data_IF_707531266622
#
_entry.id   IF_707531266622
#
_cell.length_a   1.000
_cell.length_b   1.000
_cell.length_c   1.000
_cell.angle_alpha   90.00
_cell.angle_beta   90.00
_cell.angle_gamma   90.00
#
_symmetry.space_group_name_H-M   'P 1'
#
loop_
_entity.id
_entity.type
_entity.pdbx_description
1 polymer ?
#
# COMPACT_ATOMS: atom_id res chain seq x y z
N UNK A 1 -1.68 -13.45 -10.24
CA UNK A 1 -2.84 -13.86 -9.10
C UNK A 1 -3.21 -13.10 -7.72
N UNK A 2 -3.82 -12.38 -7.39
CA UNK A 2 -4.19 -11.14 -7.12
C UNK A 2 -4.76 -11.87 -5.22
N UNK A 3 -3.94 -11.68 -4.15
CA UNK A 3 -4.40 -12.50 -3.27
C UNK A 3 -5.16 -11.16 -2.52
N UNK A 4 -6.41 -11.95 -1.55
CA UNK A 4 -7.07 -11.08 -0.74
C UNK A 4 -7.22 -11.89 0.46
N UNK A 5 -7.34 -10.99 1.82
CA UNK A 5 -7.57 -11.01 3.31
C UNK A 5 -8.90 -10.36 3.49
N UNK A 6 -9.90 -11.24 4.13
CA UNK A 6 -10.93 -10.46 4.84
C UNK A 6 -11.58 -11.03 5.87
N UNK A 7 -12.40 -10.45 6.61
CA UNK A 7 -12.82 -11.10 7.77
C UNK A 7 -14.53 -11.08 7.20
N UNK A 8 -15.26 -12.14 7.45
CA UNK A 8 -16.79 -12.23 7.32
C UNK A 8 -17.31 -13.33 8.21
N UNK A 9 -18.85 -12.47 8.90
CA UNK A 9 -19.21 -14.24 9.72
C UNK A 9 -18.19 -14.52 10.85
N UNK A 10 -17.92 -13.51 10.99
CA UNK A 10 -16.46 -14.15 12.36
C UNK A 10 -15.82 -14.28 12.14
N UNK A 11 -14.85 -15.05 10.86
CA UNK A 11 -13.85 -15.71 10.34
C UNK A 11 -13.21 -14.84 9.33
N UNK A 12 -12.07 -15.34 9.35
CA UNK A 12 -10.91 -14.22 8.54
C UNK A 12 -10.70 -15.56 7.14
N UNK A 13 -11.11 -15.02 5.51
CA UNK A 13 -10.51 -16.12 4.74
C UNK A 13 -9.90 -15.49 4.02
N UNK A 14 -9.10 -16.15 3.22
CA UNK A 14 -7.93 -15.95 2.53
C UNK A 14 -8.53 -16.14 1.39
N UNK A 15 -8.41 -15.44 0.40
CA UNK A 15 -8.72 -15.89 -1.16
C UNK A 15 -7.78 -15.14 -2.20
N UNK A 16 -8.89 -15.19 -3.50
CA UNK A 16 -8.07 -14.54 -4.80
C UNK A 16 -8.96 -13.68 -5.51
N UNK A 17 -8.47 -13.13 -6.29
CA UNK A 17 -9.63 -12.53 -7.48
C UNK A 17 -8.99 -12.44 -8.55
N UNK A 18 -9.59 -12.34 -9.50
CA UNK A 18 -9.31 -12.46 -11.32
C UNK A 18 -9.92 -11.28 -11.79
N UNK A 19 -9.56 -10.84 -12.67
CA UNK A 19 -9.25 -9.42 -13.23
C UNK A 19 -10.93 -9.73 -14.51
N UNK A 20 -10.67 -11.27 -14.75
CA UNK A 20 -11.49 -11.41 -15.66
C UNK A 20 -13.15 -11.82 -15.05
N UNK A 21 -13.18 -11.81 -13.48
CA UNK A 21 -13.92 -12.03 -12.52
C UNK A 21 -14.55 -10.84 -12.18
N UNK A 22 -14.83 -9.74 -12.24
CA UNK A 22 -14.77 -8.82 -11.22
C UNK A 22 -15.86 -8.49 -10.01
N UNK A 23 -17.00 -9.89 -10.20
CA UNK A 23 -17.55 -9.75 -8.60
C UNK A 23 -17.50 -11.29 -8.02
N UNK A 24 -16.12 -11.85 -8.27
CA UNK A 24 -15.89 -13.47 -7.69
C UNK A 24 -15.01 -12.84 -6.89
N UNK A 25 -14.77 -13.82 -5.61
CA UNK A 25 -13.83 -14.02 -5.15
C UNK A 25 -13.32 -15.58 -5.22
N UNK A 26 -12.63 -16.27 -5.07
CA UNK A 26 -12.25 -17.02 -5.21
C UNK A 26 -11.55 -17.71 -3.83
N UNK A 27 -12.34 -17.97 -2.67
CA UNK A 27 -11.93 -18.40 -0.97
C UNK A 27 -11.34 -19.93 -1.12
N UNK A 28 -10.03 -19.78 -0.95
CA UNK A 28 -9.13 -20.93 -0.23
C UNK A 28 -10.08 -21.63 0.86
N UNK A 29 -10.27 -23.14 0.53
CA UNK A 29 -10.35 -23.87 1.91
C UNK A 29 -9.55 -24.04 2.72
N UNK A 30 -9.26 -23.05 3.60
CA UNK A 30 -8.20 -23.12 4.33
C UNK A 30 -8.51 -21.94 5.84
N UNK A 31 -7.70 -22.58 7.09
CA UNK A 31 -8.21 -21.45 7.95
C UNK A 31 -6.86 -20.54 8.52
N UNK A 32 -5.60 -21.22 7.56
CA UNK A 32 -4.04 -20.53 7.47
C UNK A 32 -4.52 -19.07 7.20
N UNK A 33 -3.64 -18.11 7.41
CA UNK A 33 -3.59 -16.75 6.92
C UNK A 33 -2.76 -16.77 5.85
N UNK A 34 -2.65 -15.87 4.88
CA UNK A 34 -1.50 -15.89 3.44
C UNK A 34 -0.25 -15.70 4.34
N UNK A 35 0.35 -14.74 5.49
CA UNK A 35 1.51 -14.90 6.38
C UNK A 35 1.94 -16.23 6.72
N UNK A 36 1.51 -16.71 7.19
CA UNK A 36 1.86 -17.98 7.83
C UNK A 36 1.73 -19.02 6.28
N UNK A 37 1.11 -18.89 5.32
CA UNK A 37 1.72 -20.02 3.96
C UNK A 37 2.93 -19.35 3.57
N UNK A 38 3.03 -17.83 3.97
CA UNK A 38 4.31 -16.99 3.27
C UNK A 38 5.57 -17.96 4.39
N UNK A 39 5.65 -17.73 5.70
CA UNK A 39 6.51 -17.83 6.18
C UNK A 39 6.82 -19.98 6.60
N UNK A 40 5.99 -20.20 6.47
CA UNK A 40 6.03 -21.80 6.02
C UNK A 40 6.70 -22.15 4.84
N UNK A 41 6.40 -21.42 3.46
CA UNK A 41 7.44 -21.86 2.20
C UNK A 41 8.98 -21.47 2.49
N UNK A 42 9.08 -19.92 3.13
CA UNK A 42 10.50 -19.50 3.59
C UNK A 42 11.44 -20.68 3.93
N UNK A 43 10.52 -21.32 5.11
CA UNK A 43 10.98 -21.90 6.33
C UNK A 43 11.57 -23.11 5.10
N UNK A 44 10.47 -23.99 4.57
CA UNK A 44 10.74 -24.93 3.69
C UNK A 44 11.29 -24.62 2.07
N UNK A 45 11.59 -23.63 1.88
CA UNK A 45 12.04 -23.31 1.04
C UNK A 45 11.19 -23.79 -0.31
N UNK A 46 9.78 -23.68 -0.56
CA UNK A 46 8.83 -23.91 -1.05
C UNK A 46 8.34 -22.53 -2.26
N UNK A 47 7.82 -22.96 -3.32
CA UNK A 47 7.07 -21.86 -3.97
C UNK A 47 6.40 -21.52 -3.44
N UNK A 48 5.92 -20.00 -3.23
CA UNK A 48 4.49 -19.77 -2.69
C UNK A 48 3.49 -19.92 -3.25
N UNK A 49 3.42 -19.75 -4.98
CA UNK A 49 2.57 -19.62 -5.58
C UNK A 49 2.00 -21.19 -5.88
N UNK A 50 2.58 -21.92 -6.33
CA UNK A 50 2.88 -23.63 -5.99
C UNK A 50 1.71 -23.99 -4.92
N UNK A 51 2.29 -23.39 -3.71
CA UNK A 51 1.62 -23.96 -2.51
C UNK A 51 0.28 -23.91 -2.71
N UNK A 52 -0.03 -22.31 -2.95
CA UNK A 52 -1.25 -21.79 -3.04
C UNK A 52 -2.23 -22.62 -3.96
N UNK A 53 -1.66 -22.63 -5.23
CA UNK A 53 -2.56 -23.71 -6.26
C UNK A 53 -2.56 -25.06 -5.36
N UNK A 54 -2.00 -26.02 -4.45
CA UNK A 54 -2.23 -27.19 -3.80
C UNK A 54 -3.83 -27.17 -3.33
N UNK A 55 -3.94 -25.36 -2.66
CA UNK A 55 -5.06 -25.21 -1.86
C UNK A 55 -6.19 -25.85 -2.77
N UNK A 56 -7.59 -25.82 -2.32
CA UNK A 56 -8.81 -25.74 -3.16
C UNK A 56 -9.40 -24.70 -2.61
N UNK A 57 -10.20 -24.54 -3.16
CA UNK A 57 -10.91 -23.06 -3.56
C UNK A 57 -12.45 -23.51 -4.01
N UNK A 58 -13.17 -21.88 -3.52
CA UNK A 58 -14.50 -21.94 -3.89
C UNK A 58 -15.14 -20.70 -4.24
N UNK A 59 -16.02 -20.29 -5.12
CA UNK A 59 -16.33 -19.00 -5.32
C UNK A 59 -17.32 -18.30 -4.75
N UNK A 60 -16.82 -17.30 -3.99
CA UNK A 60 -17.80 -16.56 -3.20
C UNK A 60 -17.95 -15.31 -4.20
N UNK A 61 -19.37 -14.74 -4.30
CA UNK A 61 -19.78 -14.16 -4.58
C UNK A 61 -20.24 -12.47 -4.05
N UNK A 62 -19.02 -11.75 -4.87
CA UNK A 62 -19.19 -10.29 -3.71
C UNK A 62 -20.72 -9.37 -3.78
N UNK A 63 -21.74 -9.86 -4.56
CA UNK A 63 -22.74 -9.53 -4.82
C UNK A 63 -24.10 -9.89 -3.94
N UNK A 64 -23.68 -11.12 -3.38
CA UNK A 64 -24.44 -11.82 -2.30
C UNK A 64 -23.99 -11.80 -1.24
N UNK A 65 -23.27 -10.99 -0.44
CA UNK A 65 -22.65 -10.26 0.74
C UNK A 65 -24.13 -9.61 2.06
N UNK A 66 -24.40 -10.48 2.56
CA UNK A 66 -25.76 -10.31 3.83
C UNK A 66 -25.29 -9.53 5.02
N UNK A 67 -24.04 -9.35 5.17
CA UNK A 67 -23.35 -8.63 5.79
C UNK A 67 -22.26 -7.94 5.86
N UNK A 68 -22.02 -6.63 6.72
CA UNK A 68 -20.75 -6.06 6.05
C UNK A 68 -19.17 -6.74 6.48
N UNK A 69 -18.30 -7.08 4.63
CA UNK A 69 -17.63 -7.72 4.74
C UNK A 69 -16.25 -6.56 5.23
N UNK A 70 -14.84 -6.76 6.28
CA UNK A 70 -13.94 -6.10 6.36
C UNK A 70 -13.55 -6.63 6.14
N UNK A 71 -12.38 -6.02 4.90
CA UNK A 71 -11.13 -5.86 4.45
C UNK A 71 -9.72 -6.17 4.90
N UNK A 72 -8.66 -6.83 5.50
CA UNK A 72 -7.31 -6.74 5.94
C UNK A 72 -6.37 -6.21 5.32
N UNK A 73 -5.12 -5.64 5.43
CA UNK A 73 -4.00 -5.60 4.66
C UNK A 73 -3.58 -7.01 4.57
N UNK A 74 -3.38 -7.42 3.19
CA UNK A 74 -3.18 -8.89 2.35
C UNK A 74 -1.49 -8.99 3.24
N UNK A 75 -1.05 -10.08 3.45
CA UNK A 75 -0.32 -10.88 3.92
C UNK A 75 0.58 -9.85 5.57
N UNK A 76 -0.19 -8.94 6.62
CA UNK A 76 0.16 -8.39 7.16
C UNK A 76 0.37 -9.60 8.11
N UNK A 77 1.64 -9.90 9.30
CA UNK A 77 2.03 -10.49 10.31
C UNK A 77 1.21 -9.84 11.57
N UNK A 78 0.84 -11.15 12.32
CA UNK A 78 0.37 -10.54 13.82
C UNK A 78 1.42 -9.86 14.78
N UNK A 79 2.44 -10.08 14.62
CA UNK A 79 3.48 -9.12 15.52
C UNK A 79 3.50 -7.85 14.35
N UNK A 80 2.87 -6.43 14.73
CA UNK A 80 3.06 -5.95 13.92
C UNK A 80 4.05 -5.05 13.63
N UNK A 81 4.81 -5.08 15.09
CA UNK A 81 6.68 -4.77 14.79
C UNK A 81 7.66 -5.12 14.41
N UNK A 82 7.15 -6.20 14.05
CA UNK A 82 7.94 -7.43 12.76
C UNK A 82 7.63 -7.03 11.30
N UNK A 83 6.76 -5.59 11.25
CA UNK A 83 6.22 -5.28 10.18
C UNK A 83 7.09 -3.58 9.87
N UNK A 84 7.37 -3.37 8.74
CA UNK A 84 7.96 -2.43 8.72
C UNK A 84 7.55 -1.48 6.86
N UNK A 85 7.38 -0.02 7.23
CA UNK A 85 6.80 0.51 6.14
C UNK A 85 7.71 1.86 6.05
N UNK A 86 8.31 1.86 4.97
CA UNK A 86 9.14 2.67 4.10
C UNK A 86 8.78 3.34 2.97
N UNK A 87 8.95 4.31 2.22
CA UNK A 87 8.86 5.40 1.16
C UNK A 87 9.75 5.52 0.84
N UNK A 88 9.88 5.70 -0.93
CA UNK A 88 10.95 6.65 -1.54
C UNK A 88 10.17 7.97 -1.54
N UNK A 89 10.85 9.11 -1.97
CA UNK A 89 10.33 10.47 -2.39
C UNK A 89 11.55 10.51 -3.94
N UNK A 90 10.45 11.68 -4.71
CA UNK A 90 11.15 11.95 -5.87
C UNK A 90 11.71 10.97 -6.85
N UNK A 91 10.82 9.62 -6.66
CA UNK A 91 11.71 8.72 -7.78
C UNK A 91 10.76 8.90 -9.25
N UNK A 92 9.76 9.57 -9.72
CA UNK A 92 9.52 9.45 -10.92
C UNK A 92 9.86 10.33 -11.84
N UNK A 93 10.40 10.18 -12.95
CA UNK A 93 10.54 10.98 -14.11
C UNK A 93 10.47 12.24 -14.50
N UNK A 94 9.24 11.90 -13.97
CA UNK A 94 8.25 13.76 -15.07
C UNK A 94 8.47 14.74 -13.25
N UNK A 95 8.70 14.51 -12.29
CA UNK A 95 9.18 15.41 -11.54
C UNK A 95 11.02 15.44 -11.19
N UNK A 96 11.78 15.18 -11.68
CA UNK A 96 12.98 15.24 -11.77
C UNK A 96 13.62 16.42 -12.59
N UNK A 97 12.67 16.99 -12.96
CA UNK A 97 13.25 17.77 -14.18
C UNK A 97 13.42 19.06 -13.61
N UNK A 98 12.98 19.95 -12.41
CA UNK A 98 12.88 20.86 -11.29
C UNK A 98 14.01 20.77 -10.60
N UNK A 99 14.34 19.91 -9.69
CA UNK A 99 15.56 19.53 -8.81
C UNK A 99 16.66 19.03 -9.31
N UNK A 100 17.92 19.30 -8.46
CA UNK A 100 19.15 18.96 -8.87
C UNK A 100 18.89 16.76 -8.16
N UNK A 101 19.37 16.37 -8.84
CA UNK A 101 19.14 14.99 -9.34
C UNK A 101 20.43 14.31 -8.11
N UNK A 102 19.80 13.81 -7.36
CA UNK A 102 20.68 13.25 -6.38
C UNK A 102 21.17 12.00 -7.21
N UNK A 103 21.92 11.21 -6.93
CA UNK A 103 22.13 10.01 -7.28
C UNK A 103 21.56 8.92 -6.84
N UNK A 104 20.94 9.43 -5.17
CA UNK A 104 20.37 8.15 -4.47
C UNK A 104 18.88 8.46 -4.85
N UNK A 105 17.82 8.07 -4.12
CA UNK A 105 16.64 7.82 -3.89
C UNK A 105 16.34 8.80 -2.77
N UNK A 106 15.49 9.55 -2.29
CA UNK A 106 15.47 10.08 -0.91
C UNK A 106 14.30 8.82 -0.24
N UNK A 107 14.98 8.76 1.20
CA UNK A 107 14.37 7.57 1.32
C UNK A 107 13.54 7.99 3.22
N UNK A 108 12.32 7.63 3.70
CA UNK A 108 11.79 7.57 4.86
C UNK A 108 11.38 6.24 5.66
N UNK A 109 11.08 6.18 6.87
CA UNK A 109 10.19 5.35 7.70
C UNK A 109 9.17 5.90 8.04
N UNK A 110 8.26 5.25 7.82
CA UNK A 110 6.91 5.90 8.12
C UNK A 110 5.89 4.73 9.30
N UNK A 111 6.67 4.28 10.03
CA UNK A 111 6.71 3.11 11.34
C UNK A 111 6.36 1.27 10.56
N UNK A 112 6.17 0.98 11.55
CA UNK A 112 5.61 -0.22 11.82
C UNK A 112 4.10 -0.74 11.10
N UNK A 113 3.48 -2.00 11.43
CA UNK A 113 2.45 -2.62 10.85
C UNK A 113 1.38 -1.57 11.31
N UNK A 114 1.15 -0.99 12.92
CA UNK A 114 -0.03 -0.70 13.61
C UNK A 114 -0.30 0.78 12.48
N UNK A 115 0.71 1.45 11.46
CA UNK A 115 0.91 2.29 10.48
C UNK A 115 -0.26 1.96 9.24
N UNK A 116 -0.61 0.94 8.79
CA UNK A 116 -1.30 0.37 8.07
C UNK A 116 -2.30 0.08 8.31
N UNK A 117 -3.36 0.98 7.23
CA UNK A 117 -4.75 0.52 7.07
C UNK A 117 -5.54 -0.04 6.16
N UNK A 118 -6.32 -0.71 5.94
CA UNK A 118 -6.94 -1.65 5.08
C UNK A 118 -8.19 -1.02 4.68
N UNK A 119 -8.70 -1.10 3.28
CA UNK A 119 -9.86 -0.29 2.58
C UNK A 119 -10.88 -0.31 3.59
N UNK A 120 -11.60 0.90 3.18
CA UNK A 120 -12.70 0.78 4.04
C UNK A 120 -12.26 1.40 5.27
N UNK A 121 -11.21 1.46 6.04
CA UNK A 121 -10.91 1.89 7.53
C UNK A 121 -10.91 3.33 7.29
N UNK A 122 -11.70 3.69 8.65
CA UNK A 122 -11.37 5.21 9.04
C UNK A 122 -10.08 5.83 9.71
N UNK A 123 -9.23 6.72 8.96
CA UNK A 123 -7.98 6.73 9.24
C UNK A 123 -8.10 8.29 9.83
N UNK A 124 -7.43 8.16 11.25
CA UNK A 124 -7.69 9.29 11.87
C UNK A 124 -5.96 9.74 12.15
N UNK A 125 -6.09 10.77 11.50
CA UNK A 125 -4.54 11.96 11.60
C UNK A 125 -3.96 12.12 12.84
N UNK A 126 -2.61 11.98 13.01
CA UNK A 126 -1.85 12.78 14.35
C UNK A 126 -2.34 14.25 14.48
N UNK A 127 -2.53 14.82 15.67
CA UNK A 127 -2.55 16.19 16.16
C UNK A 127 -2.34 17.17 15.79
N UNK A 128 -0.49 16.66 15.53
CA UNK A 128 0.13 17.99 15.31
C UNK A 128 0.20 17.79 13.69
N UNK A 129 -0.89 17.14 13.04
CA UNK A 129 -1.05 17.41 11.46
C UNK A 129 -1.53 18.97 11.37
N UNK A 130 -1.14 19.27 9.80
CA UNK A 130 -1.41 20.31 9.50
C UNK A 130 -2.43 20.48 7.99
N UNK A 131 -2.23 19.60 7.74
CA UNK A 131 -2.85 18.57 6.26
C UNK A 131 -2.81 17.69 6.11
N UNK A 132 -3.92 17.31 5.27
CA UNK A 132 -3.36 15.78 4.61
C UNK A 132 -3.47 16.06 3.33
N UNK A 133 -1.97 15.14 2.90
CA UNK A 133 -2.03 15.12 1.72
C UNK A 133 -2.39 13.27 0.96
N UNK A 134 -2.94 13.02 -0.12
CA UNK A 134 -2.81 11.90 -0.32
C UNK A 134 -2.01 11.40 -1.38
N UNK A 135 -0.88 10.32 -1.39
CA UNK A 135 -0.15 9.99 -2.52
C UNK A 135 0.02 8.11 -3.36
N UNK A 136 -0.95 8.41 -4.54
CA UNK A 136 -1.50 6.56 -4.87
C UNK A 136 -0.09 6.28 -5.41
N UNK A 137 0.58 5.27 -5.11
CA UNK A 137 1.84 4.56 -5.10
C UNK A 137 1.78 3.11 -5.12
N UNK A 138 2.84 2.69 -6.04
CA UNK A 138 3.05 0.82 -6.29
C UNK A 138 3.68 0.87 -5.01
N UNK A 139 3.44 -0.16 -3.83
CA UNK A 139 3.90 -0.33 -2.97
C UNK A 139 4.58 -1.80 -3.17
N UNK A 140 5.64 -2.21 -3.03
CA UNK A 140 6.45 -3.35 -3.00
C UNK A 140 6.85 -4.18 -1.73
N UNK A 141 6.00 -5.43 -1.62
CA UNK A 141 6.03 -5.98 -0.55
C UNK A 141 7.09 -7.37 -0.23
N UNK A 142 8.18 -7.37 0.27
CA UNK A 142 9.34 -8.01 0.98
C UNK A 142 9.10 -8.38 2.08
N UNK A 143 9.45 -10.03 2.18
CA UNK A 143 10.22 -11.03 3.02
C UNK A 143 11.28 -11.07 3.28
N UNK A 144 12.03 -11.12 4.68
CA UNK A 144 13.57 -10.74 4.91
C UNK A 144 13.85 -12.34 4.82
N UNK A 145 14.90 -13.18 4.26
CA UNK A 145 15.03 -14.53 4.18
C UNK A 145 15.89 -14.40 6.28
N UNK A 146 16.27 -15.37 6.20
CA UNK A 146 16.88 -15.39 7.50
C UNK A 146 18.29 -15.47 7.41
N UNK A 147 18.94 -15.22 5.74
CA UNK A 147 20.70 -14.94 5.36
C UNK A 147 20.05 -13.07 5.21
N UNK A 148 19.16 -12.72 5.40
CA UNK A 148 19.13 -11.20 5.43
C UNK A 148 18.39 -10.76 3.91
N UNK A 149 18.78 -11.62 3.34
CA UNK A 149 18.15 -11.54 1.81
C UNK A 149 16.70 -10.69 1.51
N UNK A 150 16.49 -9.48 0.75
CA UNK A 150 14.77 -9.49 0.77
C UNK A 150 14.42 -10.05 -0.21
N UNK A 151 13.36 -11.07 -0.20
CA UNK A 151 12.75 -11.94 -1.79
C UNK A 151 11.10 -11.12 -1.84
N UNK A 152 11.14 -10.71 -3.11
CA UNK A 152 10.22 -9.80 -3.18
C UNK A 152 8.94 -10.94 -3.11
N UNK A 153 7.94 -10.49 -3.02
CA UNK A 153 6.26 -11.22 -2.60
C UNK A 153 5.58 -10.65 -3.67
N UNK A 154 5.42 -9.39 -4.04
CA UNK A 154 4.43 -8.87 -4.81
C UNK A 154 4.26 -7.48 -4.17
N UNK A 155 3.11 -7.04 -5.36
CA UNK A 155 3.18 -5.58 -4.77
C UNK A 155 1.81 -5.43 -4.93
N UNK A 156 1.18 -4.17 -3.93
CA UNK A 156 0.14 -3.62 -3.56
C UNK A 156 -0.56 -2.15 -4.25
N UNK A 157 -1.34 -1.46 -4.51
CA UNK A 157 -1.27 -0.54 -4.32
C UNK A 157 -1.58 0.35 -3.11
N UNK A 158 -1.29 1.34 -2.75
CA UNK A 158 -1.54 1.85 -1.52
C UNK A 158 -1.71 3.61 -1.80
N UNK A 159 -1.52 4.21 -0.27
CA UNK A 159 -1.78 5.56 -0.06
C UNK A 159 -0.72 5.92 0.98
N UNK A 160 0.40 6.55 0.48
CA UNK A 160 1.19 7.36 1.67
C UNK A 160 0.50 8.59 2.00
N UNK A 161 -0.59 8.58 2.54
CA UNK A 161 -0.56 9.77 3.84
C UNK A 161 0.68 10.41 4.23
N UNK A 162 0.57 11.90 3.85
CA UNK A 162 1.70 12.65 4.43
C UNK A 162 1.16 14.15 4.57
N UNK A 163 1.76 15.20 5.39
CA UNK A 163 1.48 16.36 5.75
C UNK A 163 2.44 16.95 4.66
N UNK A 164 1.85 17.90 3.43
CA UNK A 164 2.36 18.37 2.58
C UNK A 164 2.32 19.79 3.61
N UNK A 165 1.61 20.44 3.90
CA UNK A 165 1.63 21.93 4.40
C UNK A 165 2.69 21.94 5.80
N UNK A 166 2.79 21.19 6.70
CA UNK A 166 3.80 20.69 7.33
C UNK A 166 5.71 21.22 6.45
N UNK A 167 5.73 20.32 5.25
CA UNK A 167 6.89 19.87 4.77
C UNK A 167 7.18 21.67 3.88
N UNK A 168 5.64 21.91 3.37
CA UNK A 168 6.16 23.06 2.70
C UNK A 168 6.34 24.56 3.70
N UNK A 169 6.06 24.58 4.96
CA UNK A 169 6.65 25.54 5.65
C UNK A 169 8.34 25.37 6.70
N UNK A 170 8.57 24.16 6.41
CA UNK A 170 9.89 23.87 6.89
C UNK A 170 9.99 22.49 6.34
N UNK A 171 11.07 22.62 5.50
CA UNK A 171 11.48 21.63 4.72
C UNK A 171 12.54 20.70 6.15
N UNK A 172 12.81 21.47 6.67
CA UNK A 172 14.01 20.18 8.08
C UNK A 172 12.80 18.93 8.56
N UNK A 173 11.03 19.70 8.34
CA UNK A 173 10.11 18.30 9.06
C UNK A 173 9.74 17.74 7.89
N UNK A 174 10.38 17.25 6.86
CA UNK A 174 10.10 16.19 5.84
C UNK A 174 9.89 15.06 6.51
N UNK A 175 10.73 14.44 7.63
CA UNK A 175 10.72 12.98 7.42
C UNK A 175 9.24 13.16 8.60
N UNK A 176 9.31 13.91 9.44
CA UNK A 176 7.92 14.05 10.28
C UNK A 176 7.01 14.41 9.61
N UNK A 177 6.86 14.70 8.28
CA UNK A 177 5.66 15.04 7.32
C UNK A 177 4.91 13.81 6.74
N UNK A 178 6.11 12.84 6.72
CA UNK A 178 6.54 11.64 6.11
C UNK A 178 5.94 10.68 7.51
N UNK A 179 6.06 10.41 8.55
CA UNK A 179 5.39 9.78 9.53
C UNK A 179 4.17 9.95 9.64
N UNK A 180 2.90 9.12 9.16
CA UNK A 180 1.96 9.43 9.15
C UNK A 180 1.22 8.36 8.43
N UNK A 181 0.01 7.75 8.65
CA UNK A 181 -0.70 6.55 8.51
C UNK A 181 -0.57 6.50 7.03
N UNK A 182 -0.58 5.06 6.65
CA UNK A 182 -0.69 4.70 5.13
C UNK A 182 -1.61 3.96 4.84
N UNK A 183 -2.17 3.51 3.66
CA UNK A 183 -3.27 2.54 3.29
C UNK A 183 -3.01 2.02 2.36
N UNK A 184 -3.29 0.44 2.62
CA UNK A 184 -3.00 -0.76 1.45
C UNK A 184 -4.14 -1.07 0.96
N UNK A 185 -4.29 -1.21 -0.36
CA UNK A 185 -5.28 -1.64 -1.15
C UNK A 185 -5.68 -3.42 -0.70
N UNK A 186 -7.20 -3.77 -0.90
CA UNK A 186 -7.25 -5.59 -0.42
C UNK A 186 -6.69 -6.38 -1.03
N UNK A 187 -6.09 -6.14 -2.48
CA UNK A 187 -5.22 -7.09 -3.12
C UNK A 187 -3.56 -7.01 -3.32
N UNK A 188 -2.99 -7.72 -3.05
CA UNK A 188 -1.77 -8.10 -3.01
C UNK A 188 -1.53 -9.09 -4.62
N UNK A 189 -1.03 -8.79 -5.61
CA UNK A 189 -0.40 -9.21 -7.00
C UNK A 189 0.88 -9.79 -6.74
N UNK A 190 0.68 -10.95 -6.41
CA UNK A 190 1.99 -12.52 -6.27
C UNK A 190 2.93 -11.91 -7.49
N UNK A 191 4.41 -11.66 -7.27
CA UNK A 191 5.31 -11.88 -8.80
C UNK A 191 6.22 -10.78 -8.75
N UNK A 192 6.10 -10.25 -9.81
CA UNK A 192 7.17 -9.35 -10.49
C UNK A 192 6.05 -8.28 -10.85
N UNK A 193 7.05 -7.38 -11.03
CA UNK A 193 6.63 -5.51 -10.99
C UNK A 193 5.63 -5.26 -11.86
N UNK A 194 4.89 -4.44 -11.76
CA UNK A 194 4.20 -4.06 -13.49
C UNK A 194 5.65 -2.84 -14.14
N UNK A 195 5.79 -3.23 -15.57
CA UNK A 195 6.33 -1.97 -15.86
C UNK A 195 5.55 -0.48 -15.87
N UNK A 196 4.55 -0.52 -16.24
CA UNK A 196 3.28 0.38 -16.00
C UNK A 196 2.18 -0.39 -15.68
N UNK A 197 1.81 0.75 -13.79
CA UNK A 197 0.81 0.99 -13.39
C UNK A 197 0.20 2.10 -12.77
N UNK A 198 -1.64 1.87 -13.62
CA UNK A 198 -2.46 3.09 -13.71
C UNK A 198 -3.10 3.23 -13.33
N UNK A 199 -4.15 4.33 -13.05
CA UNK A 199 -5.25 4.38 -12.33
C UNK A 199 -5.51 6.13 -11.95
N UNK A 200 -6.43 5.93 -11.47
CA UNK A 200 -7.40 6.80 -11.36
C UNK A 200 -7.55 7.28 -9.07
N UNK A 201 -7.15 8.46 -8.55
CA UNK A 201 -7.13 8.81 -7.15
C UNK A 201 -8.37 9.41 -7.43
N UNK A 202 -9.35 9.96 -6.49
CA UNK A 202 -10.64 10.73 -6.43
C UNK A 202 -10.28 11.45 -4.97
N UNK A 203 -10.62 12.56 -4.81
CA UNK A 203 -11.41 12.72 -3.28
C UNK A 203 -13.39 13.05 -3.37
N UNK A 204 -13.46 12.29 -2.55
CA UNK A 204 -15.51 12.95 -1.99
C UNK A 204 -15.55 13.50 -0.67
N UNK A 205 -16.20 14.80 -0.83
CA UNK A 205 -16.75 15.44 0.16
C UNK A 205 -18.71 15.31 -0.02
N UNK A 206 -18.66 14.55 1.09
CA UNK A 206 -20.27 14.32 1.23
C UNK A 206 -20.80 13.17 0.00
N UNK A 207 -20.24 12.39 -0.32
CA UNK A 207 -20.59 11.81 -1.25
C UNK A 207 -20.26 12.21 -2.68
N UNK A 208 -19.92 13.29 -3.23
CA UNK A 208 -19.73 13.77 -4.28
C UNK A 208 -18.11 14.26 -4.34
N UNK A 209 -17.77 14.04 -5.76
CA UNK A 209 -16.26 13.82 -6.14
C UNK A 209 -16.32 15.54 -6.20
N UNK A 210 -14.69 15.71 -5.56
CA UNK A 210 -14.69 17.56 -5.35
C UNK A 210 -13.22 17.71 -5.99
N UNK A 211 -12.56 16.10 -6.17
CA UNK A 211 -11.07 16.65 -6.77
C UNK A 211 -10.67 14.87 -7.35
N UNK A 212 -10.26 15.36 -9.01
CA UNK A 212 -9.68 13.72 -9.02
C UNK A 212 -8.50 14.03 -10.42
N UNK A 213 -7.73 13.13 -10.31
CA UNK A 213 -6.59 12.86 -11.47
C UNK A 213 -6.35 10.94 -12.01
N UNK A 214 -5.41 11.44 -12.90
CA UNK A 214 -5.53 10.13 -13.61
C UNK A 214 -3.64 9.76 -12.89
N UNK A 215 -3.17 9.06 -12.27
CA UNK A 215 -2.12 8.76 -12.21
C UNK A 215 -1.07 7.35 -12.99
N UNK A 216 0.28 7.61 -13.21
CA UNK A 216 0.84 6.83 -13.99
C UNK A 216 2.22 6.33 -13.17
N UNK A 217 2.33 4.97 -12.83
CA UNK A 217 3.37 4.50 -12.60
C UNK A 217 4.03 3.70 -12.57
N UNK A 218 4.88 2.80 -12.13
CA UNK A 218 5.55 1.66 -12.09
C UNK A 218 7.25 1.49 -12.91
N UNK A 219 7.67 0.35 -13.26
CA UNK A 219 9.32 0.12 -13.10
C UNK A 219 9.83 1.46 -14.31
N UNK A 220 9.00 1.03 -15.19
CA UNK A 220 9.34 2.24 -16.42
C UNK A 220 9.13 4.12 -16.42
N UNK A 221 8.50 4.12 -15.14
CA UNK A 221 8.18 5.88 -14.92
C UNK A 221 9.31 6.33 -13.82
N UNK A 222 9.84 5.03 -12.74
CA UNK A 222 10.85 5.25 -12.13
C UNK A 222 11.99 5.88 -12.56
N UNK A 223 12.75 6.55 -11.82
CA UNK A 223 14.12 6.91 -12.43
C UNK A 223 15.22 6.63 -11.95
N UNK A 224 14.89 5.96 -10.48
CA UNK A 224 15.76 4.29 -10.34
C UNK A 224 15.56 3.47 -10.79
N UNK A 225 16.57 2.56 -11.13
CA UNK A 225 16.07 0.85 -11.53
C UNK A 225 15.56 0.11 -10.33
N UNK A 226 14.39 -1.00 -10.54
CA UNK A 226 14.29 -1.38 -8.84
C UNK A 226 15.60 -2.47 -8.53
N UNK A 227 16.63 -2.80 -9.15
CA UNK A 227 17.83 -2.82 -8.94
C UNK A 227 18.36 -2.07 -7.17
N UNK A 228 18.71 -0.59 -8.22
CA UNK A 228 19.48 0.10 -7.22
C UNK A 228 18.46 0.80 -6.23
N UNK A 229 16.83 0.43 -6.37
CA UNK A 229 16.17 1.11 -4.78
C UNK A 229 16.35 -0.16 -4.13
N UNK A 230 16.37 -1.81 -4.26
CA UNK A 230 16.10 -2.55 -3.45
C UNK A 230 17.76 -2.67 -3.08
N UNK A 231 18.65 -2.67 -3.58
CA UNK A 231 20.29 -2.01 -3.17
C UNK A 231 20.23 -0.94 -1.90
N UNK A 232 19.77 0.12 -2.25
CA UNK A 232 19.69 1.34 -1.02
C UNK A 232 18.98 0.62 -0.15
N UNK A 233 17.70 0.49 -0.24
CA UNK A 233 16.62 -0.55 0.95
C UNK A 233 17.61 -1.17 1.56
N UNK A 234 18.39 -2.16 1.24
CA UNK A 234 19.27 -3.34 1.85
C UNK A 234 19.96 -2.79 2.77
N UNK A 235 21.08 -1.83 2.24
CA UNK A 235 22.20 -1.50 2.58
C UNK A 235 21.83 -0.44 3.76
N UNK A 236 21.10 0.19 3.30
CA UNK A 236 20.41 1.37 4.48
C UNK A 236 19.64 1.30 5.70
N UNK A 237 18.94 0.03 5.20
CA UNK A 237 17.66 -0.37 6.51
C UNK A 237 18.11 -1.30 7.39
N UNK A 238 19.32 -2.26 7.43
CA UNK A 238 19.69 -3.33 7.93
C UNK A 238 18.38 -4.39 8.06
N UNK A 239 18.14 -5.41 7.23
CA UNK A 239 16.41 -5.43 7.28
C UNK A 239 16.64 -6.62 8.16
N UNK A 240 15.28 -6.86 8.58
CA UNK A 240 15.35 -7.66 10.18
C UNK A 240 14.89 -9.67 9.31
N UNK A 241 15.66 -10.71 9.56
CA UNK A 241 14.95 -11.70 9.16
C UNK A 241 13.62 -11.88 9.58
N UNK A 242 13.08 -12.92 9.04
CA UNK A 242 11.88 -13.29 9.03
C UNK A 242 10.58 -12.22 9.17
N UNK A 243 10.99 -10.50 8.89
CA UNK A 243 10.23 -9.43 9.03
C UNK A 243 9.64 -9.30 7.15
N UNK A 244 8.36 -8.70 7.65
CA UNK A 244 7.69 -8.36 6.16
C UNK A 244 7.91 -6.55 6.23
N UNK A 245 8.16 -6.08 4.72
CA UNK A 245 8.36 -4.82 4.62
C UNK A 245 7.82 -4.18 3.83
N UNK A 246 7.28 -3.25 3.37
CA UNK A 246 6.00 -2.57 2.61
C UNK A 246 6.59 -1.39 1.74
N UNK A 247 7.04 -1.44 1.11
CA UNK A 247 8.08 0.15 0.29
C UNK A 247 7.27 0.74 -0.56
N UNK A 248 7.06 1.60 -0.32
CA UNK A 248 6.23 2.79 -1.26
C UNK A 248 7.33 3.44 -2.02
N UNK A 249 6.72 3.07 -3.64
CA UNK A 249 7.84 3.73 -4.36
C UNK A 249 7.95 5.40 -4.81
N UNK A 250 6.77 5.98 -4.62
CA UNK A 250 6.62 7.32 -4.41
C UNK A 250 5.65 7.70 -5.25
N UNK A 251 5.01 9.07 -5.63
CA UNK A 251 3.31 9.13 -6.28
C UNK A 251 3.77 10.17 -7.57
N UNK A 252 3.23 9.81 -8.45
CA UNK A 252 3.70 10.67 -9.64
C UNK A 252 2.56 12.31 -9.36
N UNK A 253 1.20 11.90 -8.61
CA UNK A 253 0.41 12.97 -8.32
C UNK A 253 -0.15 13.17 -7.32
N UNK A 254 -0.81 14.41 -7.03
CA UNK A 254 -0.89 14.27 -5.58
C UNK A 254 -2.25 15.81 -5.60
N UNK A 255 -3.63 15.49 -4.82
CA UNK A 255 -3.75 16.89 -4.91
C UNK A 255 -3.50 18.38 -4.04
N UNK A 256 -2.54 18.12 -3.03
CA UNK A 256 -2.10 19.33 -2.94
C UNK A 256 -1.20 20.37 -3.88
N UNK A 257 -0.48 19.73 -5.14
CA UNK A 257 -0.24 19.96 -5.92
C UNK A 257 -0.60 21.19 -6.77
N UNK A 258 -2.31 20.81 -7.23
CA UNK A 258 -3.34 21.08 -7.82
C UNK A 258 -3.75 22.62 -6.89
N UNK A 259 -3.05 22.48 -5.79
CA UNK A 259 -3.38 23.27 -4.34
C UNK A 259 -4.68 23.15 -3.84
N UNK A 260 -5.08 22.27 -4.05
CA UNK A 260 -6.82 21.66 -3.50
C UNK A 260 -6.23 20.45 -2.12
N UNK A 261 -6.90 20.99 -1.80
CA UNK A 261 -6.83 20.41 0.16
C UNK A 261 -7.97 19.84 0.82
N UNK A 262 -7.36 19.03 1.40
CA UNK A 262 -8.25 17.80 1.84
C UNK A 262 -8.69 18.17 3.52
N UNK A 263 -10.12 18.13 3.45
CA UNK A 263 -10.85 18.22 4.69
C UNK A 263 -11.00 17.25 5.45
N UNK A 264 -11.59 17.26 6.48
CA UNK A 264 -12.22 16.62 7.39
C UNK A 264 -13.24 15.71 7.05
N UNK A 265 -13.46 14.17 7.04
CA UNK A 265 -14.04 13.41 6.64
C UNK A 265 -14.32 13.03 5.46
N UNK A 266 -13.57 13.77 4.32
CA UNK A 266 -13.39 13.63 2.94
C UNK A 266 -12.58 11.81 2.90
N UNK A 267 -13.05 11.75 2.20
CA UNK A 267 -13.25 10.31 1.35
C UNK A 267 -12.10 10.39 0.32
N UNK A 268 -10.74 9.45 0.44
CA UNK A 268 -9.94 9.40 -0.59
C UNK A 268 -9.99 8.17 -1.09
N UNK A 269 -10.00 8.03 -2.66
CA UNK A 269 -10.67 6.72 -3.54
C UNK A 269 -9.35 7.01 -4.34
N UNK A 270 -8.62 5.54 -4.50
CA UNK A 270 -7.91 5.21 -5.24
C UNK A 270 -8.12 3.70 -5.61
N UNK A 271 -8.25 3.57 -7.37
CA UNK A 271 -8.26 2.95 -8.03
C UNK A 271 -7.11 2.72 -9.41
N UNK A 272 -6.94 1.34 -9.51
CA UNK A 272 -6.06 0.60 -10.37
C UNK A 272 -6.64 0.11 -11.73
N UNK A 273 -6.35 -0.11 -13.06
CA UNK A 273 -6.43 -1.06 -13.87
C UNK A 273 -5.87 -2.50 -13.88
N UNK A 274 -5.01 -2.24 -12.96
CA UNK A 274 -4.11 -4.03 -12.50
C UNK A 274 -5.11 -4.83 -11.05
N UNK A 275 -6.01 -3.91 -10.83
CA UNK A 275 -7.17 -4.44 -9.46
C UNK A 275 -8.52 -4.08 -9.49
N UNK A 276 -8.90 -5.43 -9.35
CA UNK A 276 -10.69 -4.73 -9.01
C UNK A 276 -11.37 -4.43 -8.14
N UNK A 277 -10.12 -4.19 -6.47
CA UNK A 277 -10.89 -3.81 -5.74
C UNK A 277 -10.39 -2.53 -5.63
N UNK A 278 -11.34 -1.10 -5.06
CA UNK A 278 -10.37 0.02 -4.58
C UNK A 278 -9.19 -0.31 -3.73
N UNK A 279 -9.30 0.96 -3.55
CA UNK A 279 -8.52 1.74 -2.00
C UNK A 279 -9.25 2.83 -1.90
N UNK A 280 -9.99 2.52 -0.38
CA UNK A 280 -10.93 3.62 -0.19
C UNK A 280 -11.13 3.88 1.41
N UNK A 281 -10.28 5.67 1.84
CA UNK A 281 -10.27 5.24 3.18
C UNK A 281 -10.83 7.02 3.40
N UNK A 282 -11.98 7.07 4.63
CA UNK A 282 -11.98 8.29 5.42
C UNK A 282 -10.94 8.81 5.94
N UNK A 283 -10.61 9.75 6.02
CA UNK A 283 -9.76 10.67 6.86
C UNK A 283 -10.22 11.72 8.14
N UNK A 284 -9.80 11.48 9.38
CA UNK A 284 -10.31 12.04 9.97
C UNK A 284 -9.09 13.08 10.96
N UNK A 285 -9.50 14.15 10.90
CA UNK A 285 -8.74 14.97 11.59
C UNK A 285 -9.20 15.83 12.69
N UNK A 286 -8.95 15.69 13.61
CA UNK A 286 -8.47 16.04 15.33
C UNK A 286 -8.71 17.84 15.04
N UNK A 287 -9.13 19.19 14.64
CA UNK A 287 -9.04 19.83 14.54
C UNK A 287 -9.51 20.77 15.95
N UNK A 288 -7.99 20.65 16.15
CA UNK A 288 -7.82 21.63 17.77
C UNK A 288 -8.65 22.98 17.04
N UNK A 289 -10.19 23.11 17.62
CA UNK A 289 -10.22 24.76 17.59
C UNK A 289 -9.24 25.74 18.37
N UNK A 290 -8.61 26.39 17.93
CA UNK A 290 -8.22 26.95 18.91
C UNK A 290 -9.46 28.25 19.11
#
# INVERSE_FOLDING_TARGET
>A
MNIVEFFYKNKTYLGYTDLNESNLIHVFQTKVKFCDILQECFRKNDDIVEALYSLSSKPFLLNSIDEPLTWLVPALLEELTSVHVFGFGYTHKNRALNELQSTLPERFYKGDGSTLFAHNTRITMPKDAHSVGEEAELVVIYFIGKDGSPHLIGYAMGNDLSDPLMRRQNTKQFAASKLRPSAIGPELCLGVLPNTFKGCVSIKRNGKSVWSTRYSTGTSQLLYSMEVITHFFVEMADPIPDNLYYVFLGADKHSFADNFFIENEDTICIHSETFILPLSNQVVMDIISE
#
